data_IF_056040331226
#
_entry.id   IF_056040331226
#
_cell.length_a   1.000
_cell.length_b   1.000
_cell.length_c   1.000
_cell.angle_alpha   90.00
_cell.angle_beta   90.00
_cell.angle_gamma   90.00
#
_symmetry.space_group_name_H-M   'P 1'
#
loop_
_entity.id
_entity.type
_entity.pdbx_description
1 polymer ?
#
# COMPACT_ATOMS: atom_id res chain seq x y z
N UNK A 1 -15.84 28.62 18.90
CA UNK A 1 -14.40 27.50 20.06
C UNK A 1 -15.49 26.27 20.72
N UNK A 2 -15.25 24.80 19.69
CA UNK A 2 -15.85 23.71 19.98
C UNK A 2 -15.59 23.16 21.62
N UNK A 3 -16.08 22.99 22.16
CA UNK A 3 -15.76 22.68 23.48
C UNK A 3 -14.91 21.31 23.98
N UNK A 4 -13.83 21.38 25.12
CA UNK A 4 -12.95 20.23 24.89
C UNK A 4 -13.33 19.00 24.46
N UNK A 5 -14.67 18.62 25.40
CA UNK A 5 -15.29 17.36 24.95
C UNK A 5 -15.80 16.88 23.86
N UNK A 6 -16.15 18.09 23.01
CA UNK A 6 -16.36 17.39 21.31
C UNK A 6 -15.12 17.11 20.83
N UNK A 7 -14.01 18.00 20.99
CA UNK A 7 -12.73 17.77 20.41
C UNK A 7 -12.52 16.22 20.60
N UNK A 8 -12.10 16.00 21.90
CA UNK A 8 -11.68 14.70 22.38
C UNK A 8 -12.75 13.82 22.00
N UNK A 9 -13.94 14.00 21.99
CA UNK A 9 -14.71 12.70 20.84
C UNK A 9 -14.40 12.85 19.76
N UNK A 10 -14.48 13.76 19.14
CA UNK A 10 -13.82 13.72 17.65
C UNK A 10 -12.40 13.01 16.86
N UNK A 11 -11.44 13.05 17.90
CA UNK A 11 -9.89 13.02 17.85
C UNK A 11 -10.24 11.10 18.10
N UNK A 12 -10.95 10.79 19.31
CA UNK A 12 -11.54 9.44 19.23
C UNK A 12 -11.51 8.49 18.08
N UNK A 13 -13.16 9.34 17.54
CA UNK A 13 -13.67 8.88 16.28
C UNK A 13 -12.30 8.51 15.30
N UNK A 14 -11.60 9.25 15.16
CA UNK A 14 -10.85 9.55 13.81
C UNK A 14 -9.91 8.29 14.58
N UNK A 15 -9.58 8.42 15.57
CA UNK A 15 -8.17 6.98 15.74
C UNK A 15 -9.22 5.81 15.71
N UNK A 16 -10.29 5.41 15.53
CA UNK A 16 -10.78 4.27 15.88
C UNK A 16 -10.83 4.12 14.53
N UNK A 17 -11.55 4.93 13.59
CA UNK A 17 -11.45 5.33 12.01
C UNK A 17 -9.97 4.27 11.63
N UNK A 18 -9.14 5.25 11.69
CA UNK A 18 -8.06 4.96 11.17
C UNK A 18 -7.46 3.52 11.34
N UNK A 19 -7.57 2.75 13.00
CA UNK A 19 -7.32 1.76 13.49
C UNK A 19 -8.01 0.36 12.73
N UNK A 20 -9.57 0.80 11.85
CA UNK A 20 -10.18 0.00 11.41
C UNK A 20 -9.69 0.31 9.58
N UNK A 21 -8.84 0.74 9.15
CA UNK A 21 -8.13 0.76 8.15
C UNK A 21 -6.94 -0.19 7.70
N UNK A 22 -6.33 -0.41 9.07
CA UNK A 22 -4.98 -1.39 9.06
C UNK A 22 -6.06 -3.40 8.80
N UNK A 23 -7.21 -3.09 8.21
CA UNK A 23 -7.90 -4.32 6.96
C UNK A 23 -6.22 -4.56 6.68
N UNK A 24 -5.89 -6.03 6.75
CA UNK A 24 -4.56 -6.45 5.96
C UNK A 24 -4.93 -6.52 4.31
N UNK A 25 -4.92 -5.37 3.76
CA UNK A 25 -5.41 -5.18 2.16
C UNK A 25 -4.99 -5.77 1.59
N UNK A 26 -5.73 -7.27 1.28
CA UNK A 26 -4.50 -8.24 0.29
C UNK A 26 -5.07 -7.60 -1.15
N UNK A 27 -3.69 -6.95 -1.26
CA UNK A 27 -3.42 -6.49 -2.41
C UNK A 27 -2.57 -7.21 -3.20
N UNK A 28 -2.95 -7.39 -4.81
CA UNK A 28 -2.69 -8.71 -5.76
C UNK A 28 -1.05 -8.21 -5.71
N UNK A 29 -0.30 -8.55 -4.90
CA UNK A 29 1.32 -8.73 -5.19
C UNK A 29 1.79 -9.31 -6.16
N UNK A 30 2.43 -9.59 -7.13
CA UNK A 30 2.67 -10.30 -8.01
C UNK A 30 4.13 -10.42 -7.78
N UNK A 31 4.73 -11.32 -8.61
CA UNK A 31 6.54 -11.39 -8.76
C UNK A 31 6.40 -12.12 -10.10
N UNK A 32 6.63 -11.50 -11.46
CA UNK A 32 6.96 -12.39 -12.68
C UNK A 32 8.67 -11.98 -12.94
N UNK A 33 9.01 -12.69 -14.21
CA UNK A 33 10.35 -12.43 -14.27
C UNK A 33 10.37 -11.51 -16.01
N UNK A 34 10.71 -10.43 -15.87
CA UNK A 34 10.45 -9.61 -17.37
C UNK A 34 12.29 -9.24 -17.61
N UNK A 35 12.33 -10.14 -18.68
CA UNK A 35 13.80 -10.05 -19.95
C UNK A 35 13.65 -8.45 -20.32
N UNK A 36 15.48 -7.97 -19.84
CA UNK A 36 15.57 -6.42 -20.25
C UNK A 36 15.58 -5.68 -18.77
N UNK A 37 14.96 -5.97 -17.24
CA UNK A 37 15.62 -5.85 -16.46
C UNK A 37 14.29 -4.34 -15.99
N UNK A 38 15.22 -3.30 -15.01
CA UNK A 38 14.25 -2.71 -14.45
C UNK A 38 13.31 -1.51 -15.08
N UNK A 39 13.92 -1.53 -16.35
CA UNK A 39 12.74 -0.27 -17.13
C UNK A 39 12.18 -0.60 -18.17
N UNK A 40 12.52 -2.00 -18.59
CA UNK A 40 11.32 -2.92 -19.04
C UNK A 40 10.09 -3.00 -18.11
N UNK A 41 9.95 -3.98 -16.53
CA UNK A 41 9.30 -4.19 -15.81
C UNK A 41 8.77 -2.55 -15.25
N UNK A 42 9.38 -1.77 -15.31
CA UNK A 42 8.32 -0.33 -14.97
C UNK A 42 7.50 0.51 -16.23
N UNK A 43 8.05 -0.31 -17.82
CA UNK A 43 6.93 -0.23 -18.79
C UNK A 43 5.83 -0.90 -19.23
N UNK A 44 6.24 -2.35 -18.85
CA UNK A 44 5.28 -3.44 -18.61
C UNK A 44 4.33 -2.81 -17.49
N UNK A 45 4.31 -2.41 -16.46
CA UNK A 45 3.73 -1.74 -15.49
C UNK A 45 2.88 -0.77 -15.73
N UNK A 46 3.63 0.44 -16.27
CA UNK A 46 2.83 1.43 -16.62
C UNK A 46 1.82 0.71 -17.81
N UNK A 47 2.02 0.37 -18.42
CA UNK A 47 1.52 0.00 -19.81
C UNK A 47 -0.19 -0.66 -19.52
N UNK A 48 -0.11 -1.69 -18.19
CA UNK A 48 -1.12 -2.23 -17.74
C UNK A 48 -2.03 -1.40 -16.35
N UNK A 49 -1.38 -0.26 -16.17
CA UNK A 49 -2.04 0.34 -15.17
C UNK A 49 -1.51 -0.54 -13.76
N UNK A 50 -0.41 -1.06 -13.42
CA UNK A 50 -0.40 -1.58 -12.36
C UNK A 50 1.50 -0.89 -11.81
N UNK A 51 1.27 -0.88 -11.07
CA UNK A 51 2.59 0.00 -10.01
C UNK A 51 3.89 -1.46 -9.67
N UNK A 52 5.25 -0.64 -10.97
CA UNK A 52 5.92 -1.26 -10.21
C UNK A 52 6.39 -1.54 -8.53
N UNK A 53 6.49 -2.26 -7.99
CA UNK A 53 7.49 -2.57 -6.99
C UNK A 53 9.02 -3.11 -6.69
N UNK A 54 9.53 -3.14 -7.96
CA UNK A 54 10.84 -3.24 -7.68
C UNK A 54 11.30 -5.25 -8.11
N UNK A 55 12.27 -5.34 -8.05
CA UNK A 55 13.00 -6.69 -8.49
C UNK A 55 12.79 -7.53 -6.75
N UNK A 56 12.36 -8.67 -7.05
CA UNK A 56 12.59 -9.48 -5.86
C UNK A 56 14.35 -9.81 -5.92
N UNK A 57 14.47 -9.27 -4.64
CA UNK A 57 15.56 -9.62 -4.12
C UNK A 57 15.69 -10.79 -3.22
N UNK A 58 16.96 -12.31 -3.23
CA UNK A 58 16.54 -13.28 -2.70
C UNK A 58 16.55 -13.09 -0.90
N UNK A 59 15.71 -13.36 -0.25
CA UNK A 59 15.34 -13.09 0.74
C UNK A 59 14.21 -12.34 1.43
N UNK A 60 13.39 -11.49 0.38
CA UNK A 60 12.17 -10.79 0.56
C UNK A 60 10.61 -10.64 -0.30
N UNK A 61 10.54 -12.38 -0.20
CA UNK A 61 9.32 -13.08 0.13
C UNK A 61 8.81 -12.20 0.86
N UNK A 62 7.14 -10.98 0.47
CA UNK A 62 6.86 -10.87 1.10
C UNK A 62 5.48 -11.43 2.05
N UNK A 63 5.67 -11.66 3.69
CA UNK A 63 4.79 -11.97 4.48
C UNK A 63 3.72 -11.34 4.63
#
# INVERSE_FOLDING_TARGET
>A
MLPWGQTLSLLVLLAVLDSVQSSVHYTNKWAAYIPGGQRMAEQVAAKFGYRNHGQVRHGQICR
#
